data_IF_037684389617
#
_entry.id   IF_037684389617
#
_cell.length_a   1.000
_cell.length_b   1.000
_cell.length_c   1.000
_cell.angle_alpha   90.00
_cell.angle_beta   90.00
_cell.angle_gamma   90.00
#
_symmetry.space_group_name_H-M   'P 1'
#
loop_
_entity.id
_entity.type
_entity.pdbx_description
1 polymer ?
#
# COMPACT_ATOMS: atom_id res chain seq x y z
N UNK A 1 14.29 0.76 -17.32
CA UNK A 1 12.86 1.34 -17.95
C UNK A 1 12.34 0.98 -16.58
N UNK A 2 12.70 2.01 -15.68
CA UNK A 2 12.09 2.37 -14.62
C UNK A 2 10.94 3.14 -14.65
N UNK A 3 9.77 2.05 -14.18
CA UNK A 3 8.24 2.32 -14.48
C UNK A 3 7.49 2.20 -13.22
N UNK A 4 7.03 3.23 -12.95
CA UNK A 4 6.28 3.42 -11.80
C UNK A 4 5.23 2.31 -12.13
N UNK A 5 4.23 2.03 -11.03
CA UNK A 5 2.68 1.72 -11.08
C UNK A 5 2.50 1.76 -12.11
N UNK A 6 2.21 0.47 -12.57
CA UNK A 6 1.59 0.56 -14.24
C UNK A 6 -0.12 1.35 -14.05
N UNK A 7 -0.66 1.50 -13.16
CA UNK A 7 -1.87 2.14 -13.29
C UNK A 7 -2.11 3.40 -13.98
N UNK A 8 -1.37 4.07 -14.59
CA UNK A 8 -1.50 5.16 -15.30
C UNK A 8 -1.40 5.60 -16.55
N UNK A 9 -1.13 4.24 -16.98
CA UNK A 9 -0.61 3.85 -18.51
C UNK A 9 -1.69 3.97 -19.48
N UNK A 10 -2.09 4.99 -20.90
CA UNK A 10 -2.79 4.28 -21.91
C UNK A 10 -1.64 3.83 -23.53
N UNK A 11 -1.40 2.89 -23.84
CA UNK A 11 -1.28 2.44 -25.32
C UNK A 11 -0.70 1.10 -25.81
N UNK A 12 -1.82 0.92 -25.59
CA UNK A 12 -1.60 -0.95 -26.50
C UNK A 12 -2.67 -1.50 -27.16
N UNK A 13 -3.34 -0.44 -27.75
CA UNK A 13 -4.71 -1.31 -28.12
C UNK A 13 -4.76 -2.65 -28.53
N UNK A 14 -4.20 -3.21 -29.31
CA UNK A 14 -4.01 -4.02 -30.03
C UNK A 14 -4.09 -5.82 -29.37
N UNK A 15 -2.50 -5.35 -28.54
CA UNK A 15 -2.42 -6.23 -27.46
C UNK A 15 -3.53 -6.08 -26.13
N UNK A 16 -4.20 -5.10 -26.03
CA UNK A 16 -5.22 -4.68 -25.38
C UNK A 16 -6.55 -5.27 -25.45
N UNK A 17 -6.49 -5.77 -26.62
CA UNK A 17 -8.25 -6.15 -27.68
C UNK A 17 -7.70 -7.56 -27.09
N UNK A 18 -6.34 -8.27 -27.37
CA UNK A 18 -5.98 -9.48 -27.08
C UNK A 18 -5.95 -9.94 -25.46
N UNK A 19 -5.85 -9.03 -24.98
CA UNK A 19 -5.60 -9.30 -23.24
C UNK A 19 -6.56 -9.34 -22.90
N UNK A 20 -8.18 -8.52 -23.34
CA UNK A 20 -9.25 -8.55 -22.80
C UNK A 20 -9.82 -10.11 -23.50
N UNK A 21 -9.29 -9.95 -24.86
CA UNK A 21 -10.52 -11.43 -25.28
C UNK A 21 -9.78 -12.22 -24.52
N UNK A 22 -8.99 -12.08 -23.95
CA UNK A 22 -8.35 -13.85 -23.36
C UNK A 22 -8.92 -14.66 -22.43
N UNK A 23 -9.31 -15.94 -22.58
CA UNK A 23 -9.56 -16.35 -21.55
C UNK A 23 -9.44 -16.23 -19.76
N UNK A 24 -8.08 -16.13 -19.74
CA UNK A 24 -7.57 -15.36 -18.42
C UNK A 24 -7.87 -14.83 -17.91
N UNK A 25 -8.18 -13.59 -18.85
CA UNK A 25 -8.93 -12.01 -18.33
C UNK A 25 -10.27 -12.20 -17.96
N UNK A 26 -10.88 -13.15 -18.75
CA UNK A 26 -12.15 -13.35 -18.32
C UNK A 26 -12.53 -14.26 -16.63
N UNK A 27 -11.48 -15.42 -16.88
CA UNK A 27 -10.94 -15.88 -15.65
C UNK A 27 -10.86 -14.87 -14.09
N UNK A 28 -10.07 -13.63 -14.36
CA UNK A 28 -9.81 -12.83 -13.20
C UNK A 28 -11.30 -12.18 -13.15
N UNK A 29 -11.54 -11.40 -14.22
CA UNK A 29 -13.11 -10.85 -14.03
C UNK A 29 -14.50 -11.57 -13.09
N UNK A 30 -14.27 -12.58 -13.70
CA UNK A 30 -14.95 -13.41 -12.81
C UNK A 30 -14.82 -13.82 -11.48
N UNK A 31 -13.43 -14.26 -11.35
CA UNK A 31 -12.91 -14.59 -9.97
C UNK A 31 -13.10 -13.29 -9.02
N UNK A 32 -12.76 -12.26 -9.42
CA UNK A 32 -12.99 -11.42 -8.94
C UNK A 32 -14.31 -10.66 -8.36
N UNK A 33 -15.55 -10.69 -9.59
CA UNK A 33 -16.75 -10.44 -9.66
C UNK A 33 -17.47 -11.74 -8.28
N UNK A 34 -17.10 -13.22 -8.95
CA UNK A 34 -16.88 -13.67 -7.56
C UNK A 34 -17.08 -13.80 -6.30
N UNK A 35 -15.63 -13.31 -5.80
CA UNK A 35 -15.24 -13.21 -4.60
C UNK A 35 -14.53 -14.24 -4.26
N UNK A 36 -13.58 -15.51 -5.71
CA UNK A 36 -13.31 -16.46 -5.16
C UNK A 36 -11.66 -16.23 -5.51
N UNK A 37 -11.18 -15.12 -6.18
CA UNK A 37 -9.67 -14.74 -6.82
C UNK A 37 -8.67 -15.69 -5.21
N UNK A 38 -7.99 -16.26 -5.58
CA UNK A 38 -6.90 -16.23 -4.20
C UNK A 38 -6.37 -15.25 -3.57
N UNK A 39 -6.90 -15.16 -2.42
CA UNK A 39 -6.71 -13.80 -1.50
C UNK A 39 -5.06 -13.94 -0.95
N UNK A 40 -4.03 -13.40 -0.96
CA UNK A 40 -2.54 -13.04 -0.10
C UNK A 40 -2.98 -14.31 1.09
N UNK A 41 -2.06 -15.26 1.73
CA UNK A 41 -2.52 -15.77 2.49
C UNK A 41 -1.70 -14.83 3.88
N UNK A 42 -2.53 -13.85 4.45
CA UNK A 42 -1.77 -13.29 5.58
C UNK A 42 -1.95 -14.15 7.17
N UNK A 43 -1.48 -14.14 7.88
CA UNK A 43 -1.60 -14.57 9.16
C UNK A 43 -2.96 -14.29 10.06
N UNK A 44 -3.26 -15.77 10.02
CA UNK A 44 -4.62 -15.25 11.19
C UNK A 44 -4.25 -14.41 12.45
N UNK A 45 -3.06 -14.29 13.00
CA UNK A 45 -2.48 -13.23 14.07
C UNK A 45 -3.28 -11.84 13.53
N UNK A 46 -2.84 -11.29 12.19
CA UNK A 46 -3.31 -10.33 11.81
C UNK A 46 -4.26 -9.93 11.47
N UNK A 47 -5.11 -10.88 11.18
CA UNK A 47 -6.60 -10.42 10.72
C UNK A 47 -7.33 -10.50 12.25
N UNK A 48 -7.05 -11.40 12.99
CA UNK A 48 -7.53 -11.34 14.45
C UNK A 48 -7.50 -9.56 15.33
N UNK A 49 -6.08 -9.28 14.77
CA UNK A 49 -5.20 -7.96 15.51
C UNK A 49 -6.37 -6.95 14.63
N UNK A 50 -6.58 -7.04 13.46
CA UNK A 50 -7.18 -5.81 12.72
C UNK A 50 -9.12 -6.26 13.00
N UNK A 51 -9.16 -6.86 13.46
CA UNK A 51 -10.89 -7.63 14.50
C UNK A 51 -10.93 -6.49 15.79
N UNK A 52 -9.73 -7.09 16.57
CA UNK A 52 -9.83 -6.50 18.00
C UNK A 52 -10.08 -4.63 17.51
N UNK A 53 -8.81 -4.53 16.74
CA UNK A 53 -9.18 -2.48 16.80
C UNK A 53 -10.38 -1.99 16.19
N UNK A 54 -11.56 -3.23 16.01
CA UNK A 54 -12.63 -2.91 15.43
C UNK A 54 -13.58 -2.28 17.02
N UNK A 55 -13.04 -2.99 17.86
CA UNK A 55 -14.02 -3.10 19.11
C UNK A 55 -13.34 -1.88 19.98
N UNK A 56 -14.13 -1.30 20.62
CA UNK A 56 -14.46 0.12 21.74
C UNK A 56 -13.36 -0.76 22.96
N UNK A 57 -13.93 -1.91 23.28
CA UNK A 57 -13.55 -2.68 24.36
C UNK A 57 -12.17 -3.10 24.50
N UNK A 58 -11.23 -2.85 23.13
CA UNK A 58 -9.89 -3.59 23.04
C UNK A 58 -8.61 -3.16 23.60
N UNK A 59 -8.12 -3.41 24.72
CA UNK A 59 -7.20 -3.21 25.47
C UNK A 59 -5.44 -3.88 25.04
N UNK A 60 -4.62 -3.08 25.14
CA UNK A 60 -3.05 -3.47 25.41
C UNK A 60 -2.91 -5.29 25.17
N UNK A 61 -3.61 -5.91 26.62
CA UNK A 61 -3.03 -6.86 26.64
C UNK A 61 -3.87 -7.91 25.51
N UNK A 62 -5.15 -7.77 25.03
CA UNK A 62 -5.87 -8.40 24.26
C UNK A 62 -4.49 -8.79 22.48
N UNK A 63 -4.33 -7.51 22.27
CA UNK A 63 -3.65 -7.37 20.92
C UNK A 63 -2.11 -8.05 20.93
N UNK A 64 -1.00 -8.14 22.56
CA UNK A 64 -0.49 -8.23 23.02
C UNK A 64 -0.62 -10.07 23.08
N UNK A 65 -1.29 -10.51 23.51
CA UNK A 65 -1.95 -12.09 23.75
C UNK A 65 -1.80 -12.19 21.91
N UNK A 66 -2.94 -11.67 20.86
CA UNK A 66 -2.59 -11.85 19.79
C UNK A 66 -1.20 -11.96 19.28
N UNK A 67 -0.76 -11.34 19.68
CA UNK A 67 1.03 -11.74 19.19
C UNK A 67 1.67 -12.97 19.52
N UNK A 68 1.16 -13.33 20.73
CA UNK A 68 1.99 -14.46 20.77
C UNK A 68 2.05 -15.62 20.50
N UNK A 69 1.03 -15.54 18.91
CA UNK A 69 0.55 -16.64 18.48
C UNK A 69 1.61 -16.63 17.34
N UNK A 70 1.85 -15.63 16.71
CA UNK A 70 2.73 -15.37 15.86
C UNK A 70 4.37 -14.62 16.48
N UNK A 71 5.45 -15.78 16.90
CA UNK A 71 6.87 -14.88 16.54
C UNK A 71 7.66 -14.51 16.10
N UNK A 72 7.39 -13.92 14.89
CA UNK A 72 7.88 -13.38 13.66
C UNK A 72 7.35 -12.00 13.98
N UNK A 73 6.09 -11.73 13.85
CA UNK A 73 5.31 -10.25 13.88
C UNK A 73 5.72 -10.13 15.24
N UNK A 74 6.04 -10.71 16.30
CA UNK A 74 5.87 -10.32 18.25
C UNK A 74 7.62 -9.64 18.32
N UNK A 75 8.45 -10.34 17.62
CA UNK A 75 9.78 -9.84 17.23
C UNK A 75 10.11 -8.68 16.62
N UNK A 76 9.05 -8.04 15.69
CA UNK A 76 9.16 -6.66 14.98
C UNK A 76 8.34 -5.89 15.71
N UNK A 77 7.03 -5.90 15.82
CA UNK A 77 6.83 -4.92 17.13
C UNK A 77 7.74 -4.69 18.40
N UNK A 78 8.55 -5.80 19.11
CA UNK A 78 9.62 -5.45 19.70
C UNK A 78 10.80 -4.27 19.54
N UNK A 79 10.83 -4.80 17.97
CA UNK A 79 12.00 -4.58 17.70
C UNK A 79 11.81 -3.14 17.12
N UNK A 80 10.30 -2.77 16.48
CA UNK A 80 10.16 -1.46 16.56
C UNK A 80 9.47 -0.47 17.18
N UNK A 81 9.31 -0.88 18.44
CA UNK A 81 8.98 -0.66 19.63
C UNK A 81 10.84 0.52 20.51
N UNK A 82 11.68 -0.64 20.38
CA UNK A 82 13.18 -0.22 20.88
C UNK A 82 13.57 0.46 19.62
N UNK A 83 12.72 1.02 18.59
CA UNK A 83 13.54 2.16 17.63
C UNK A 83 13.75 3.66 18.28
N UNK A 84 15.03 3.94 17.18
CA UNK A 84 14.95 5.20 17.77
C UNK A 84 13.87 6.66 18.24
N UNK A 85 12.95 6.28 17.47
CA UNK A 85 11.77 7.06 17.84
C UNK A 85 11.01 6.65 18.56
N UNK A 86 10.57 5.47 19.02
CA UNK A 86 10.01 4.98 20.12
C UNK A 86 10.40 4.59 21.12
N UNK A 87 11.90 4.76 21.52
CA UNK A 87 12.59 4.55 22.53
C UNK A 87 13.54 5.81 22.99
N UNK A 88 12.54 6.94 22.91
CA UNK A 88 13.52 8.21 23.56
C UNK A 88 13.88 8.24 24.78
N UNK A 89 13.82 7.19 26.08
CA UNK A 89 14.27 7.35 27.03
C UNK A 89 15.18 6.03 27.07
N UNK A 90 15.50 5.61 25.99
CA UNK A 90 16.48 4.81 26.19
C UNK A 90 16.32 3.43 26.84
N UNK A 91 15.32 2.86 26.99
CA UNK A 91 14.82 1.84 27.93
C UNK A 91 14.26 1.00 26.95
N UNK A 92 15.32 -0.27 26.89
CA UNK A 92 14.62 -1.52 25.79
C UNK A 92 13.79 -2.14 26.49
N UNK A 93 12.59 -2.47 25.80
CA UNK A 93 11.56 -3.34 25.83
C UNK A 93 12.01 -4.42 25.49
N UNK A 94 11.19 -5.25 26.15
CA UNK A 94 11.83 -6.83 26.32
C UNK A 94 10.32 -7.89 26.30
N UNK A 95 9.36 -6.86 26.22
CA UNK A 95 7.57 -7.84 26.61
C UNK A 95 6.92 -7.04 25.59
N UNK A 96 5.98 -7.95 24.97
CA UNK A 96 4.91 -7.52 24.17
C UNK A 96 4.05 -6.51 25.01
N UNK A 97 3.57 -6.72 26.11
CA UNK A 97 2.52 -5.53 26.55
C UNK A 97 3.04 -4.24 26.90
N UNK A 98 4.19 -4.19 26.97
CA UNK A 98 5.43 -3.44 26.98
C UNK A 98 5.37 -2.19 25.83
N UNK A 99 5.43 -2.99 24.96
CA UNK A 99 5.77 -2.95 23.07
C UNK A 99 4.68 -2.27 22.63
N UNK A 100 3.13 -2.44 22.81
CA UNK A 100 2.06 -2.14 22.16
C UNK A 100 1.85 -0.99 22.77
N UNK A 101 1.52 -1.37 24.23
CA UNK A 101 1.21 -0.01 25.02
C UNK A 101 1.91 1.59 25.15
N UNK A 102 3.65 1.14 24.37
CA UNK A 102 4.71 1.90 24.15
C UNK A 102 4.29 2.41 22.57
N UNK A 103 3.86 1.80 21.65
CA UNK A 103 3.64 1.78 20.13
C UNK A 103 1.97 2.60 19.61
N UNK A 104 0.85 1.68 21.11
CA UNK A 104 0.08 1.75 21.07
C UNK A 104 -1.02 0.92 19.62
N UNK A 105 -2.04 0.14 20.37
CA UNK A 105 -2.91 -0.76 19.72
C UNK A 105 -3.24 -0.45 17.82
N UNK A 106 -3.24 0.66 17.26
CA UNK A 106 -3.41 0.90 16.03
C UNK A 106 -2.23 0.87 15.37
N UNK A 107 -1.10 1.33 15.87
CA UNK A 107 0.39 1.22 15.32
C UNK A 107 0.68 0.34 15.48
N UNK A 108 0.21 -1.35 16.35
CA UNK A 108 0.98 -2.03 16.48
C UNK A 108 -0.14 -2.83 15.15
N UNK A 109 -1.35 -2.86 14.91
CA UNK A 109 -2.12 -2.96 13.99
C UNK A 109 -1.47 -2.51 12.38
N UNK A 110 -0.76 -1.55 12.19
CA UNK A 110 -0.56 -1.47 11.31
C UNK A 110 1.20 -1.85 10.99
N UNK A 111 1.85 -2.01 11.87
CA UNK A 111 3.22 -2.77 11.80
C UNK A 111 2.90 -4.12 11.35
N UNK A 112 2.03 -5.03 12.20
CA UNK A 112 1.71 -6.17 11.69
C UNK A 112 1.68 -6.19 10.16
N UNK A 113 0.65 -5.39 9.92
CA UNK A 113 -0.17 -5.35 8.60
C UNK A 113 0.98 -5.42 7.55
N UNK A 114 1.54 -4.09 8.01
CA UNK A 114 2.83 -3.91 6.95
C UNK A 114 3.70 -5.02 6.85
N UNK A 115 3.95 -5.84 7.32
CA UNK A 115 5.33 -6.97 8.05
C UNK A 115 4.54 -8.01 7.01
N UNK A 116 3.41 -8.54 7.46
CA UNK A 116 2.53 -10.17 6.83
C UNK A 116 2.64 -9.74 5.25
N UNK A 117 2.41 -8.33 4.74
CA UNK A 117 2.45 -7.74 3.19
C UNK A 117 3.64 -7.99 2.71
N UNK A 118 4.67 -7.12 3.52
CA UNK A 118 6.38 -7.78 2.96
C UNK A 118 6.19 -9.35 3.05
N UNK A 119 6.36 -10.24 3.68
CA UNK A 119 6.80 -11.16 4.13
C UNK A 119 5.08 -12.31 2.96
N UNK A 120 4.99 -11.95 2.52
CA UNK A 120 3.94 -12.49 1.81
C UNK A 120 4.54 -12.00 0.00
N UNK A 121 4.88 -11.03 -0.19
CA UNK A 121 5.81 -10.54 -1.48
C UNK A 121 7.07 -11.31 -1.39
N UNK A 122 7.45 -12.21 -0.52
CA UNK A 122 8.79 -13.41 -0.56
C UNK A 122 8.27 -14.48 -0.58
N UNK A 123 7.31 -14.81 -0.35
CA UNK A 123 6.31 -16.44 -0.71
C UNK A 123 6.16 -17.21 -1.11
N UNK A 124 6.62 -16.88 -2.51
CA UNK A 124 6.08 -17.52 -4.22
C UNK A 124 6.91 -18.03 -5.07
N UNK A 125 7.29 -19.22 -5.08
CA UNK A 125 7.68 -19.71 -5.95
C UNK A 125 7.45 -19.46 -7.21
N UNK A 126 7.69 -17.59 -7.97
CA UNK A 126 7.31 -17.48 -9.12
C UNK A 126 8.35 -17.38 -10.20
N UNK A 127 7.41 -17.64 -11.54
CA UNK A 127 8.82 -17.30 -12.40
C UNK A 127 9.70 -16.05 -12.60
N UNK A 128 11.21 -16.18 -12.91
CA UNK A 128 11.65 -14.96 -12.56
C UNK A 128 10.90 -13.50 -12.85
N UNK A 129 10.19 -13.81 -14.10
CA UNK A 129 9.86 -12.28 -14.95
C UNK A 129 8.35 -11.94 -13.73
N UNK A 130 7.71 -12.94 -13.10
CA UNK A 130 6.67 -12.49 -12.21
C UNK A 130 7.15 -12.14 -10.81
N UNK A 131 8.33 -12.15 -10.67
CA UNK A 131 9.14 -11.72 -9.29
C UNK A 131 9.52 -10.47 -9.61
N UNK A 132 10.44 -10.38 -10.45
CA UNK A 132 10.31 -8.88 -10.86
C UNK A 132 9.15 -7.85 -10.72
N UNK A 133 8.03 -8.32 -11.54
CA UNK A 133 6.71 -7.32 -11.85
C UNK A 133 6.46 -7.34 -10.11
N UNK A 134 6.53 -8.13 -8.87
CA UNK A 134 6.17 -7.85 -7.93
C UNK A 134 7.22 -7.09 -6.99
N UNK A 135 8.13 -7.28 -7.25
CA UNK A 135 9.59 -6.58 -6.59
C UNK A 135 9.69 -5.33 -7.07
N UNK A 136 8.87 -5.18 -8.00
CA UNK A 136 8.94 -3.41 -8.51
C UNK A 136 7.35 -2.81 -8.22
N UNK A 137 6.77 -3.55 -8.30
CA UNK A 137 5.49 -3.02 -7.29
C UNK A 137 5.62 -2.50 -6.06
N UNK A 138 6.41 -3.45 -5.24
CA UNK A 138 7.09 -3.24 -3.91
C UNK A 138 8.05 -1.78 -3.78
N UNK A 139 8.38 -1.93 -4.92
CA UNK A 139 8.89 -0.36 -4.62
C UNK A 139 8.30 0.53 -5.05
N UNK A 140 7.59 -0.02 -6.04
CA UNK A 140 6.75 1.52 -6.45
C UNK A 140 5.49 1.62 -5.20
N UNK A 141 5.34 0.89 -4.67
CA UNK A 141 4.29 1.16 -3.35
C UNK A 141 4.63 1.66 -2.34
N UNK A 142 6.26 1.62 -2.22
CA UNK A 142 7.13 2.32 -0.73
C UNK A 142 6.94 3.74 -1.10
N UNK A 143 7.32 4.08 -2.54
CA UNK A 143 7.84 5.56 -2.95
C UNK A 143 6.59 6.08 -2.93
N UNK A 144 5.56 5.45 -3.27
CA UNK A 144 4.34 6.05 -2.76
C UNK A 144 4.08 6.01 -1.63
N UNK A 145 4.08 5.70 -0.78
CA UNK A 145 4.10 5.65 0.82
C UNK A 145 4.69 6.63 1.31
N UNK A 146 5.75 6.59 1.10
CA UNK A 146 6.37 7.23 1.81
C UNK A 146 6.36 9.18 1.33
N UNK A 147 6.40 9.35 -0.25
CA UNK A 147 5.36 10.33 -0.61
C UNK A 147 4.21 10.81 -0.11
N UNK A 148 3.36 10.12 0.23
CA UNK A 148 1.69 10.15 0.74
C UNK A 148 2.23 11.00 2.10
N UNK A 149 3.31 10.24 3.02
CA UNK A 149 3.81 10.63 4.13
C UNK A 149 4.24 11.84 4.31
N UNK A 150 5.21 12.24 3.40
CA UNK A 150 5.50 13.75 2.99
C UNK A 150 4.20 14.79 2.95
N UNK A 151 3.62 14.29 2.29
CA UNK A 151 2.56 15.36 1.62
C UNK A 151 1.89 15.64 2.72
N UNK A 152 1.32 14.88 3.39
CA UNK A 152 0.37 14.69 4.75
C UNK A 152 1.38 15.50 5.97
N UNK A 153 2.62 15.46 6.08
CA UNK A 153 3.36 16.82 6.63
C UNK A 153 3.24 18.08 6.08
N UNK A 154 3.16 18.13 4.96
CA UNK A 154 3.20 19.35 4.60
C UNK A 154 1.53 19.92 4.64
N UNK A 155 0.84 19.01 4.72
CA UNK A 155 -0.44 19.44 5.06
C UNK A 155 -0.66 19.56 6.15
N UNK A 156 0.00 19.18 7.52
CA UNK A 156 -0.17 19.29 9.11
C UNK A 156 0.64 20.70 9.71
N UNK A 157 1.85 20.94 8.74
CA UNK A 157 2.41 22.27 9.25
C UNK A 157 1.86 23.23 8.85
N UNK A 158 0.65 23.34 7.86
CA UNK A 158 0.31 24.79 7.97
C UNK A 158 -0.93 24.97 8.84
N UNK A 159 -1.27 24.40 10.11
CA UNK A 159 -1.80 24.01 11.11
C UNK A 159 -2.91 24.35 11.39
N UNK A 160 -3.19 23.94 10.25
CA UNK A 160 -4.97 24.54 9.77
C UNK A 160 -5.55 23.18 10.52
N UNK A 161 -6.68 23.58 11.18
CA UNK A 161 -7.87 22.19 11.75
C UNK A 161 -8.30 21.45 10.83
N UNK A 162 -8.36 21.55 9.66
CA UNK A 162 -9.34 21.01 8.10
C UNK A 162 -8.19 20.04 8.06
N UNK A 163 -7.52 19.82 8.30
CA UNK A 163 -6.34 18.33 7.90
C UNK A 163 -5.70 17.78 9.19
N UNK A 164 -6.36 17.95 10.69
CA UNK A 164 -6.18 17.24 11.73
C UNK A 164 -6.65 15.59 11.29
N UNK A 165 -8.11 15.44 10.23
CA UNK A 165 -7.89 13.81 10.47
C UNK A 165 -6.83 12.70 9.25
N UNK A 166 -6.03 14.09 8.71
CA UNK A 166 -4.95 13.70 7.98
C UNK A 166 -4.02 12.92 9.00
N UNK A 167 -3.70 11.18 9.23
CA UNK A 167 -2.73 11.11 10.14
C UNK A 167 -1.72 9.73 8.62
N UNK A 168 -0.35 10.75 9.64
CA UNK A 168 0.73 10.04 8.47
C UNK A 168 0.83 8.02 8.72
N UNK A 169 0.65 7.66 9.73
CA UNK A 169 0.65 6.02 9.72
C UNK A 169 -0.78 5.79 8.96
N UNK A 170 -1.98 6.26 8.54
CA UNK A 170 -2.32 5.82 7.89
C UNK A 170 -2.49 6.11 6.21
N UNK A 171 -1.80 7.41 6.09
CA UNK A 171 -0.98 7.85 4.48
C UNK A 171 0.07 6.58 4.36
N UNK A 172 0.91 6.06 5.15
CA UNK A 172 1.75 4.84 4.82
C UNK A 172 0.76 3.74 4.49
N UNK A 173 -0.01 3.32 5.72
CA UNK A 173 -0.37 1.74 5.10
C UNK A 173 -0.61 2.35 3.93
N UNK A 174 -2.08 3.27 3.69
CA UNK A 174 -2.58 3.00 2.57
C UNK A 174 -1.55 3.03 0.77
N UNK A 175 -0.38 3.82 1.04
CA UNK A 175 0.34 4.18 -0.04
C UNK A 175 1.04 2.40 -0.34
N UNK A 176 1.16 1.52 0.64
CA UNK A 176 1.75 0.42 0.34
C UNK A 176 1.08 -0.70 0.14
N UNK A 177 -0.32 -0.51 0.30
CA UNK A 177 -1.29 -1.48 0.17
C UNK A 177 -2.41 -1.14 -1.25
N UNK A 178 -1.53 -0.10 -1.87
CA UNK A 178 -2.33 0.26 -3.20
C UNK A 178 -2.32 -0.96 -4.43
N UNK A 179 -1.26 -1.39 -4.34
CA UNK A 179 -1.06 -2.48 -5.47
C UNK A 179 -1.33 -4.18 -4.81
N UNK A 180 -1.86 -4.00 -3.26
CA UNK A 180 -1.67 -5.25 -2.78
C UNK A 180 -2.69 -6.77 -3.84
N UNK A 181 -3.54 -5.94 -4.39
CA UNK A 181 -4.42 -6.81 -5.35
C UNK A 181 -3.18 -7.28 -6.74
N UNK A 182 -2.13 -7.16 -6.96
CA UNK A 182 -1.15 -7.94 -8.02
C UNK A 182 -0.86 -9.01 -7.52
N UNK A 183 -0.63 -9.05 -6.22
CA UNK A 183 -0.12 -10.43 -5.40
C UNK A 183 -1.01 -12.19 -6.23
N UNK A 184 -2.93 -11.19 -5.69
CA UNK A 184 -3.80 -12.55 -6.66
C UNK A 184 -3.42 -12.61 -7.81
N UNK A 185 -3.00 -11.29 -8.66
CA UNK A 185 -3.77 -11.78 -9.43
C UNK A 185 -1.83 -12.73 -10.60
N UNK A 186 -1.05 -12.35 -10.17
CA UNK A 186 0.33 -12.99 -10.23
C UNK A 186 0.05 -14.47 -10.09
N UNK A 187 -0.28 -14.57 -8.70
CA UNK A 187 -0.75 -15.99 -8.32
C UNK A 187 -1.45 -17.02 -9.07
N UNK A 188 -2.68 -16.26 -9.46
CA UNK A 188 -3.61 -16.58 -10.22
C UNK A 188 -3.28 -17.51 -11.72
N UNK A 189 -2.15 -16.21 -12.02
CA UNK A 189 -1.61 -16.55 -13.83
C UNK A 189 -0.38 -17.29 -13.57
N UNK A 190 0.21 -18.05 -12.22
CA UNK A 190 1.08 -19.12 -11.66
C UNK A 190 0.09 -20.06 -12.11
N UNK A 191 -0.91 -20.32 -11.26
CA UNK A 191 -1.66 -21.30 -11.81
C UNK A 191 -2.47 -21.94 -12.52
N UNK A 192 -2.28 -20.64 -13.45
CA UNK A 192 -3.36 -20.87 -14.80
C UNK A 192 -2.11 -21.50 -15.50
N UNK A 193 -0.83 -20.98 -15.94
CA UNK A 193 0.18 -21.72 -16.30
C UNK A 193 0.49 -23.23 -15.52
N UNK A 194 0.82 -23.67 -14.51
CA UNK A 194 0.61 -24.76 -13.65
C UNK A 194 -0.29 -25.93 -14.39
N UNK A 195 -1.62 -25.49 -14.45
CA UNK A 195 -2.70 -25.87 -14.92
C UNK A 195 -2.84 -26.74 -16.34
N UNK A 196 -1.61 -26.00 -17.13
CA UNK A 196 -0.93 -26.48 -18.53
C UNK A 196 -1.23 -25.49 -19.74
N UNK A 197 -1.73 -24.44 -19.56
CA UNK A 197 -2.41 -23.67 -20.48
C UNK A 197 -1.05 -22.73 -20.95
N UNK A 198 -1.50 -21.68 -21.62
CA UNK A 198 -0.26 -20.76 -22.32
C UNK A 198 -0.96 -19.52 -22.63
N UNK A 199 -0.35 -18.61 -21.44
CA UNK A 199 -0.48 -16.97 -21.61
C UNK A 199 0.87 -16.55 -22.43
N UNK A 200 1.20 -15.24 -23.22
CA UNK A 200 2.27 -14.61 -23.27
C UNK A 200 2.42 -13.77 -22.02
N UNK A 201 3.90 -13.72 -21.47
CA UNK A 201 4.14 -12.34 -20.71
C UNK A 201 3.39 -11.37 -20.49
N UNK A 202 3.41 -10.66 -21.95
CA UNK A 202 3.35 -9.10 -22.30
C UNK A 202 1.83 -8.71 -22.32
N UNK A 203 0.67 -9.96 -22.55
CA UNK A 203 -0.61 -9.97 -22.44
C UNK A 203 -0.78 -10.01 -21.51
N UNK A 204 -0.80 -10.59 -20.25
CA UNK A 204 -0.61 -11.46 -18.83
C UNK A 204 -0.21 -9.63 -17.77
N UNK A 205 0.92 -9.05 -18.20
CA UNK A 205 1.01 -8.09 -17.29
C UNK A 205 0.02 -6.74 -18.00
N UNK A 206 -0.54 -7.06 -18.95
CA UNK A 206 -1.55 -5.92 -19.27
C UNK A 206 -2.92 -5.77 -18.38
N UNK A 207 -2.95 -7.64 -18.57
CA UNK A 207 -4.44 -8.20 -17.46
C UNK A 207 -4.10 -7.94 -16.44
N UNK A 208 -2.89 -7.70 -15.66
CA UNK A 208 -2.57 -7.38 -14.37
C UNK A 208 -2.43 -5.77 -14.23
N UNK A 209 -2.11 -4.90 -14.76
CA UNK A 209 -2.19 -3.50 -15.28
C UNK A 209 -3.90 -3.30 -14.92
N UNK A 210 -5.14 -3.86 -15.53
CA UNK A 210 -5.92 -3.33 -15.86
C UNK A 210 -6.85 -4.18 -14.06
N UNK A 211 -6.34 -5.13 -13.97
CA UNK A 211 -7.46 -5.76 -12.82
C UNK A 211 -7.00 -5.65 -11.57
N UNK A 212 -5.79 -5.05 -11.09
CA UNK A 212 -5.07 -4.82 -10.08
C UNK A 212 -5.79 -4.14 -9.18
N UNK A 213 -6.61 -3.12 -9.52
CA UNK A 213 -7.30 -1.92 -8.96
C UNK A 213 -8.22 -2.46 -8.50
N UNK A 214 -9.40 -3.46 -9.52
CA UNK A 214 -10.06 -4.28 -8.62
C UNK A 214 -9.59 -5.44 -7.75
N UNK A 215 -8.49 -5.95 -7.81
CA UNK A 215 -8.46 -7.19 -6.93
C UNK A 215 -8.08 -6.39 -6.04
N UNK A 216 -7.50 -5.34 -5.55
CA UNK A 216 -6.93 -4.50 -4.84
C UNK A 216 -7.56 -4.22 -3.45
N UNK A 217 -9.03 -3.52 -4.19
CA UNK A 217 -10.23 -2.84 -3.67
C UNK A 217 -10.65 -4.61 -3.01
N UNK A 218 -10.86 -5.29 -3.72
CA UNK A 218 -11.71 -6.63 -3.01
C UNK A 218 -10.72 -7.37 -2.07
N UNK A 219 -9.36 -7.32 -2.34
CA UNK A 219 -8.75 -7.92 -1.44
C UNK A 219 -9.01 -7.03 0.06
N UNK A 220 -8.66 -5.58 -0.24
CA UNK A 220 -8.82 -4.51 1.03
C UNK A 220 -10.34 -4.88 1.78
N UNK A 221 -11.26 -4.71 0.63
CA UNK A 221 -12.81 -5.22 1.66
C UNK A 221 -13.06 -5.82 2.18
N UNK A 222 -11.96 -7.11 1.81
CA UNK A 222 -12.16 -8.93 2.05
C UNK A 222 -11.33 -8.97 3.43
N UNK A 223 -10.33 -7.78 3.55
CA UNK A 223 -9.34 -7.98 4.94
C UNK A 223 -10.21 -6.68 5.92
N UNK A 224 -11.46 -6.43 5.66
CA UNK A 224 -12.43 -5.21 6.42
C UNK A 224 -11.73 -3.66 6.35
N UNK A 225 -10.28 -3.02 5.95
CA UNK A 225 -9.94 -2.52 5.58
C UNK A 225 -11.05 -1.00 5.10
N UNK A 226 -10.62 0.39 5.85
CA UNK A 226 -12.06 1.40 5.53
C UNK A 226 -11.89 2.32 4.00
N UNK A 227 -12.85 3.34 3.52
CA UNK A 227 -13.20 3.67 2.28
C UNK A 227 -12.32 4.48 2.11
N UNK A 228 -10.96 4.85 2.90
CA UNK A 228 -9.62 5.60 2.37
C UNK A 228 -8.71 4.12 2.02
N UNK A 229 -8.84 3.09 2.15
CA UNK A 229 -7.72 2.38 1.80
C UNK A 229 -8.53 1.80 0.31
N UNK A 230 -9.70 1.77 0.28
CA UNK A 230 -10.74 1.03 -1.17
C UNK A 230 -10.24 2.24 -2.19
N UNK A 231 -10.43 3.56 -1.59
CA UNK A 231 -10.17 4.53 -2.59
C UNK A 231 -8.89 4.81 -3.05
N UNK A 232 -7.96 4.64 -2.26
CA UNK A 232 -6.45 4.72 -3.02
C UNK A 232 -5.97 3.67 -3.24
N UNK A 233 -6.40 2.36 -3.37
CA UNK A 233 -6.16 1.37 -4.37
C UNK A 233 -7.16 1.11 -5.68
N UNK A 234 -8.55 1.92 -5.70
CA UNK A 234 -8.92 1.69 -6.31
C UNK A 234 -9.21 3.21 -7.85
N UNK A 235 -8.37 4.54 -7.23
CA UNK A 235 -8.19 5.21 -7.68
C UNK A 235 -9.60 6.16 -8.24
N UNK A 236 -10.86 6.00 -6.97
CA UNK A 236 -11.84 6.39 -7.43
C UNK A 236 -12.52 7.04 -5.63
N UNK A 237 -13.02 7.57 -5.96
CA UNK A 237 -14.15 8.39 -4.95
C UNK A 237 -15.48 7.39 -4.51
N UNK A 238 -15.11 6.68 -3.54
CA UNK A 238 -15.98 5.70 -2.79
C UNK A 238 -17.34 6.52 -1.98
N UNK A 239 -16.90 7.12 -1.34
CA UNK A 239 -17.91 8.48 -0.07
C UNK A 239 -17.87 9.52 -0.59
N UNK A 240 -18.60 10.25 -0.99
CA UNK A 240 -18.36 12.04 -0.80
C UNK A 240 -18.38 12.34 0.69
N UNK A 241 -16.42 12.30 1.36
CA UNK A 241 -16.69 12.64 2.72
C UNK A 241 -16.36 14.39 2.51
N UNK A 242 -17.18 14.85 3.70
CA UNK A 242 -17.18 16.03 3.71
C UNK A 242 -15.93 16.90 4.40
N UNK A 243 -14.77 16.27 4.08
CA UNK A 243 -13.54 16.90 4.45
C UNK A 243 -12.72 17.81 3.58
N UNK A 244 -12.10 18.41 3.56
CA UNK A 244 -11.09 19.09 3.00
C UNK A 244 -10.29 18.85 1.86
N UNK A 245 -9.71 17.71 2.22
CA UNK A 245 -8.69 16.58 1.36
C UNK A 245 -9.03 15.47 1.82
N UNK A 246 -8.76 14.49 1.17
CA UNK A 246 -9.40 12.96 1.44
C UNK A 246 -7.82 12.06 1.14
N UNK A 247 -7.50 10.91 1.44
CA UNK A 247 -6.23 10.02 1.46
C UNK A 247 -5.65 9.64 0.38
N UNK A 248 -7.45 9.65 -0.82
CA UNK A 248 -7.10 10.27 -2.07
C UNK A 248 -6.22 11.09 -3.12
N UNK A 249 -6.60 12.44 -2.21
CA UNK A 249 -6.33 13.36 -2.50
C UNK A 249 -4.77 13.44 -2.49
N UNK A 250 -4.60 12.94 -0.98
CA UNK A 250 -2.80 12.85 -0.71
C UNK A 250 -2.40 12.00 -1.83
N UNK A 251 -2.71 10.40 -1.92
CA UNK A 251 -2.63 9.37 -3.17
C UNK A 251 -2.13 10.18 -4.69
N UNK A 252 -3.02 11.27 -5.37
CA UNK A 252 -2.98 11.45 -6.04
C UNK A 252 -1.86 13.12 -6.38
N UNK A 253 -1.18 13.86 -5.06
CA UNK A 253 -0.36 14.49 -5.09
C UNK A 253 0.18 13.76 -5.23
N UNK A 254 0.98 12.95 -4.32
CA UNK A 254 1.79 12.05 -4.42
C UNK A 254 2.61 11.45 -5.46
N UNK A 255 1.36 11.05 -6.52
CA UNK A 255 1.75 10.12 -7.84
C UNK A 255 2.41 10.99 -8.95
N UNK A 256 1.75 12.16 -8.66
CA UNK A 256 1.56 13.40 -9.24
C UNK A 256 3.53 14.16 -9.47
N UNK A 257 3.97 14.27 -7.64
CA UNK A 257 4.93 14.56 -7.75
C UNK A 257 6.23 13.53 -8.21
N UNK A 258 5.85 12.34 -8.20
CA UNK A 258 6.54 11.02 -8.32
C UNK A 258 6.97 10.74 -10.15
N UNK A 259 6.00 11.02 -10.93
CA UNK A 259 5.59 11.36 -11.84
C UNK A 259 6.37 12.34 -12.49
N UNK A 260 6.35 13.53 -11.64
CA UNK A 260 7.14 15.08 -12.58
C UNK A 260 8.61 14.75 -12.40
N UNK A 261 9.10 13.43 -11.30
CA UNK A 261 10.73 13.40 -11.01
C UNK A 261 11.29 12.18 -11.70
N UNK A 262 9.97 11.44 -11.96
CA UNK A 262 10.28 10.84 -13.12
C UNK A 262 11.10 11.53 -14.52
N UNK A 263 10.08 11.96 -14.79
CA UNK A 263 9.76 12.73 -16.26
C UNK A 263 9.25 11.86 -16.95
N UNK A 264 7.85 11.94 -16.57
CA UNK A 264 7.20 11.24 -16.91
C UNK A 264 6.10 11.64 -18.06
N UNK A 265 6.11 11.05 -19.57
CA UNK A 265 5.17 11.81 -20.71
C UNK A 265 4.28 12.25 -20.52
N UNK A 266 3.75 11.21 -19.35
CA UNK A 266 2.36 11.40 -19.32
C UNK A 266 1.57 12.25 -18.04
N UNK A 267 2.73 12.76 -17.06
CA UNK A 267 2.24 13.91 -16.33
C UNK A 267 1.08 14.99 -16.85
N UNK A 268 1.36 15.18 -18.05
CA UNK A 268 0.24 16.29 -18.77
C UNK A 268 -1.00 15.65 -19.00
N UNK A 269 -1.47 14.32 -18.83
CA UNK A 269 -2.87 14.00 -18.67
C UNK A 269 -3.35 13.73 -17.36
N UNK A 270 -2.20 14.18 -16.58
CA UNK A 270 -2.94 13.18 -15.25
C UNK A 270 -2.97 14.77 -14.31
N UNK A 271 -4.73 14.99 -14.35
CA UNK A 271 -5.09 16.32 -13.28
C UNK A 271 -5.09 15.68 -11.75
N UNK A 272 -5.28 16.96 -11.15
CA UNK A 272 -4.68 16.37 -9.70
C UNK A 272 -6.08 17.72 -9.00
N UNK A 273 -7.04 17.07 -8.36
CA UNK A 273 -7.52 18.51 -7.78
C UNK A 273 -7.25 18.63 -5.85
N UNK A 274 -6.84 19.88 -5.84
CA UNK A 274 -6.20 20.30 -4.61
C UNK A 274 -6.31 22.22 -4.27
N UNK A 275 -6.39 22.53 -2.74
CA UNK A 275 -6.41 23.72 -2.40
C UNK A 275 -5.02 24.35 -2.63
N UNK A 276 -5.12 25.83 -2.12
CA UNK A 276 -4.19 26.67 -2.55
C UNK A 276 -2.83 26.32 -1.25
N UNK A 277 -2.73 25.40 -0.27
CA UNK A 277 -2.14 24.68 0.53
C UNK A 277 -1.33 23.19 -0.12
N UNK A 278 -2.09 22.55 -0.93
CA UNK A 278 -1.89 21.49 -1.65
C UNK A 278 -0.95 21.81 -2.80
N UNK A 279 -1.14 23.02 -3.62
CA UNK A 279 -0.49 23.67 -4.90
C UNK A 279 1.08 23.61 -4.08
N UNK A 280 0.94 24.37 -3.07
CA UNK A 280 2.12 24.75 -2.18
C UNK A 280 3.19 23.35 -2.18
N UNK A 281 2.56 22.68 -1.45
CA UNK A 281 3.45 21.06 -1.13
C UNK A 281 3.34 20.53 -2.34
N UNK A 282 3.01 20.41 -3.51
CA UNK A 282 3.19 19.93 -4.50
C UNK A 282 4.64 20.36 -5.05
N UNK A 283 4.46 21.88 -5.42
CA UNK A 283 6.06 22.77 -5.41
C UNK A 283 6.82 22.54 -4.55
N UNK A 284 6.83 22.61 -3.27
CA UNK A 284 8.07 21.89 -2.59
C UNK A 284 8.48 21.13 -3.21
N UNK A 285 7.56 20.04 -3.14
CA UNK A 285 8.10 18.22 -2.96
C UNK A 285 8.97 18.32 -4.26
N UNK A 286 8.44 18.96 -5.48
CA UNK A 286 8.66 18.55 -6.72
C UNK A 286 9.91 19.38 -6.94
N UNK A 287 10.43 20.43 -6.09
CA UNK A 287 11.55 21.22 -6.56
C UNK A 287 12.53 20.76 -5.39
N UNK A 288 12.47 19.63 -4.18
CA UNK A 288 13.81 19.67 -3.75
C UNK A 288 14.72 18.80 -4.95
N UNK A 289 16.00 18.91 -4.55
CA UNK A 289 16.99 18.00 -4.71
C UNK A 289 16.68 16.12 -4.95
N UNK A 290 17.14 15.44 -6.11
CA UNK A 290 16.79 14.46 -5.86
C UNK A 290 17.61 13.67 -4.42
N UNK A 291 18.74 14.29 -4.22
CA UNK A 291 19.40 13.53 -2.89
C UNK A 291 18.57 14.01 -1.71
N UNK A 292 18.18 15.06 -1.10
CA UNK A 292 17.24 15.59 -0.48
C UNK A 292 15.90 14.47 -0.52
N UNK A 293 15.22 14.27 -1.72
CA UNK A 293 13.78 13.48 -1.59
C UNK A 293 14.17 12.08 -1.15
N UNK A 294 15.28 11.63 -1.83
CA UNK A 294 15.63 10.18 -1.35
C UNK A 294 16.09 10.54 0.13
N UNK A 295 16.68 10.88 0.26
CA UNK A 295 17.25 10.91 1.55
C UNK A 295 15.64 11.45 2.47
N UNK A 296 14.82 11.96 2.50
CA UNK A 296 13.22 11.72 3.35
C UNK A 296 12.75 10.27 3.15
N UNK A 297 12.80 9.85 2.06
CA UNK A 297 12.06 8.58 1.43
C UNK A 297 13.46 7.51 2.59
N UNK A 298 14.05 7.19 2.67
CA UNK A 298 14.97 6.63 3.10
C UNK A 298 15.04 6.67 4.98
N UNK A 299 15.28 7.74 5.33
CA UNK A 299 14.77 8.27 6.04
C UNK A 299 13.10 7.55 7.16
N UNK A 300 12.47 8.05 6.30
CA UNK A 300 11.19 7.83 6.69
C UNK A 300 10.78 6.41 6.39
N UNK A 301 11.33 5.73 5.62
CA UNK A 301 10.74 4.00 5.75
C UNK A 301 11.73 3.31 6.61
N UNK A 302 13.27 3.69 6.81
CA UNK A 302 14.05 3.37 8.23
C UNK A 302 13.35 3.40 9.57
N UNK A 303 12.88 4.08 9.96
CA UNK A 303 11.70 5.37 10.61
C UNK A 303 10.98 4.04 10.78
N UNK A 304 10.31 3.74 10.03
CA UNK A 304 8.82 2.76 10.56
C UNK A 304 9.53 1.41 10.46
N UNK A 305 10.17 1.21 10.36
CA UNK A 305 10.73 -0.36 10.20
C UNK A 305 10.58 -1.51 9.57
N UNK A 306 10.36 -0.60 8.38
CA UNK A 306 9.92 -1.53 7.07
C UNK A 306 11.39 -1.34 6.14
#
# INVERSE_FOLDING_TARGET
>A
MNHLSFYWLPENGELLIKGIESEFSTLIEHSIKSRTISLPPISDVVLKIQQLCTQDTTTVSDVADSLLEDPGLAAIVIRVANSVIFNRRNITCTDLVTAVSRLGILRVRDIVTAQAIEQLKHSVNLSQSCNQVLVQSAMNSRELAATMVLVVRGFKESGSPSYNHLETDKALLTGLLADIGLFCIVNEYHNYLEQGNYLNEEIAFQIFDRQCSNASKLVLESWGFDNDFLAVACNQVIDKTDVSVSYLDVARIANHILMFRRQDEQITEHTVEFDITGADILYKLSNLSDIEFNTQIDELISASGL
#
